data_IF_940322744662
#
_entry.id   IF_940322744662
#
_cell.length_a   1.000
_cell.length_b   1.000
_cell.length_c   1.000
_cell.angle_alpha   90.00
_cell.angle_beta   90.00
_cell.angle_gamma   90.00
#
_symmetry.space_group_name_H-M   'P 1'
#
loop_
_entity.id
_entity.type
_entity.pdbx_description
1 polymer ?
#
# COMPACT_ATOMS: atom_id res chain seq x y z
N UNK A 1 -1.72 16.08 14.61
CA UNK A 1 -1.09 15.71 16.02
C UNK A 1 -0.13 13.89 15.78
N UNK A 2 -0.79 13.69 15.11
CA UNK A 2 0.26 12.15 14.74
C UNK A 2 1.28 12.57 13.84
N UNK A 3 1.01 13.54 12.44
CA UNK A 3 2.13 14.00 11.89
C UNK A 3 3.32 14.35 12.61
N UNK A 4 3.32 15.37 13.84
CA UNK A 4 3.87 15.61 14.84
C UNK A 4 5.07 15.00 15.48
N UNK A 5 3.95 14.07 16.16
CA UNK A 5 4.74 13.31 16.68
C UNK A 5 5.04 11.82 16.27
N UNK A 6 5.19 11.56 14.66
CA UNK A 6 6.29 10.65 13.91
C UNK A 6 7.24 11.47 13.68
N UNK A 7 7.25 13.05 13.24
CA UNK A 7 8.43 13.67 12.81
C UNK A 7 8.96 14.03 14.52
N UNK A 8 8.76 14.03 15.90
CA UNK A 8 9.56 13.85 16.66
C UNK A 8 10.27 12.61 17.07
N UNK A 9 9.35 11.58 16.88
CA UNK A 9 10.01 9.99 16.88
C UNK A 9 11.42 9.80 15.75
N UNK A 10 10.76 10.18 14.96
CA UNK A 10 12.03 10.50 13.78
C UNK A 10 13.47 11.25 14.34
N UNK A 11 13.08 12.33 14.46
CA UNK A 11 14.38 13.04 15.16
C UNK A 11 15.07 12.43 16.05
N UNK A 12 13.90 11.88 16.93
CA UNK A 12 14.81 11.27 18.08
C UNK A 12 15.66 9.93 18.18
N UNK A 13 15.09 9.18 17.24
CA UNK A 13 15.97 7.93 16.46
C UNK A 13 16.96 8.16 15.64
N UNK A 14 16.86 9.59 14.84
CA UNK A 14 17.89 9.60 14.01
C UNK A 14 19.39 10.26 14.46
N UNK A 15 18.52 11.25 15.41
CA UNK A 15 19.77 12.41 16.04
C UNK A 15 21.05 11.68 16.61
N UNK A 16 20.92 10.51 16.76
CA UNK A 16 22.05 9.76 17.39
C UNK A 16 23.43 8.71 16.15
N UNK A 17 22.69 8.49 14.65
CA UNK A 17 22.87 8.41 13.90
C UNK A 17 23.97 9.13 12.68
N UNK A 18 25.13 8.37 12.75
CA UNK A 18 26.07 8.92 11.51
C UNK A 18 25.01 9.69 10.03
N UNK A 19 25.41 10.59 9.89
CA UNK A 19 24.39 11.26 8.67
C UNK A 19 22.83 10.85 9.06
N UNK A 20 22.22 10.64 10.45
CA UNK A 20 20.98 10.86 10.60
C UNK A 20 20.61 12.34 10.75
N UNK A 21 20.95 13.48 10.06
CA UNK A 21 20.35 14.69 9.93
C UNK A 21 19.67 14.35 8.40
N UNK A 22 20.69 13.83 7.42
CA UNK A 22 20.55 13.58 6.12
C UNK A 22 19.10 12.87 5.78
N UNK A 23 19.01 11.59 6.39
CA UNK A 23 18.04 10.50 6.73
C UNK A 23 16.50 11.28 7.39
N UNK A 24 17.20 12.03 7.73
CA UNK A 24 15.33 13.07 8.29
C UNK A 24 15.42 14.25 7.45
N UNK A 25 16.29 15.01 6.43
CA UNK A 25 16.23 15.71 5.48
C UNK A 25 15.12 14.85 4.49
N UNK A 26 15.33 13.44 4.21
CA UNK A 26 14.73 12.76 2.97
C UNK A 26 13.25 12.37 3.51
N UNK A 27 13.36 11.96 4.97
CA UNK A 27 11.90 11.67 5.33
C UNK A 27 11.27 12.93 5.74
N UNK A 28 11.65 13.78 6.10
CA UNK A 28 10.57 15.15 5.53
C UNK A 28 9.97 15.59 4.13
N UNK A 29 11.25 15.28 3.37
CA UNK A 29 11.03 15.06 1.97
C UNK A 29 9.77 14.44 1.25
N UNK A 30 9.63 13.15 1.57
CA UNK A 30 8.93 12.05 1.53
C UNK A 30 7.71 12.16 1.82
N UNK A 31 7.70 12.86 3.26
CA UNK A 31 6.26 13.47 4.23
C UNK A 31 5.62 14.49 3.46
N UNK A 32 6.52 15.40 2.87
CA UNK A 32 5.88 17.26 2.07
C UNK A 32 4.84 16.50 0.79
N UNK A 33 5.84 15.37 -0.06
CA UNK A 33 5.30 15.08 -1.30
C UNK A 33 5.64 16.47 -2.12
N UNK A 34 6.29 17.11 -1.66
CA UNK A 34 6.48 18.39 -2.51
C UNK A 34 7.63 17.99 -3.70
N UNK A 35 8.73 17.13 -3.93
CA UNK A 35 9.60 16.95 -4.96
C UNK A 35 8.73 15.67 -5.78
N UNK A 36 9.48 15.77 -7.46
CA UNK A 36 8.87 15.06 -8.04
C UNK A 36 9.17 13.02 -7.73
N UNK A 37 10.12 13.27 -7.02
CA UNK A 37 10.85 11.89 -6.16
C UNK A 37 9.79 11.10 -4.92
N UNK A 38 9.32 12.54 -4.13
CA UNK A 38 8.15 12.57 -2.57
C UNK A 38 7.26 11.95 -3.48
N UNK A 39 6.31 12.03 -4.38
CA UNK A 39 5.29 11.82 -4.72
C UNK A 39 5.50 10.44 -5.45
N UNK A 40 6.92 10.41 -6.26
CA UNK A 40 6.82 8.52 -6.65
C UNK A 40 6.93 7.61 -5.59
N UNK A 41 7.78 7.85 -4.81
CA UNK A 41 7.91 7.13 -3.59
C UNK A 41 6.57 6.82 -2.92
N UNK A 42 5.67 8.12 -2.62
CA UNK A 42 4.57 7.35 -2.16
C UNK A 42 3.70 6.73 -2.78
N UNK A 43 3.24 7.49 -4.13
CA UNK A 43 3.24 6.40 -4.96
C UNK A 43 3.35 5.06 -5.30
N UNK A 44 4.55 4.62 -4.63
CA UNK A 44 4.71 3.46 -4.65
C UNK A 44 4.52 2.45 -3.78
N UNK A 45 4.59 3.27 -2.11
CA UNK A 45 4.31 3.00 -0.69
C UNK A 45 2.70 2.95 -0.94
N UNK A 46 2.29 3.30 -1.78
CA UNK A 46 0.44 2.91 -1.67
C UNK A 46 -0.12 1.97 -3.01
N UNK A 47 0.64 2.22 -3.80
CA UNK A 47 0.42 0.64 -4.77
C UNK A 47 1.51 -0.41 -4.30
N UNK A 48 2.46 -0.47 -3.66
CA UNK A 48 2.72 -1.78 -2.54
C UNK A 48 1.61 -2.36 -1.83
N UNK A 49 1.19 -1.53 -0.77
CA UNK A 49 -0.01 -2.13 -0.13
C UNK A 49 -0.92 -2.76 -1.19
N UNK A 50 -1.64 -2.14 -1.71
CA UNK A 50 -2.91 -2.51 -2.75
C UNK A 50 -2.77 -3.62 -2.84
N UNK A 51 -1.61 -3.56 -3.81
CA UNK A 51 -1.11 -5.24 -4.54
C UNK A 51 -0.91 -6.03 -3.55
N UNK A 52 -0.14 -5.73 -1.97
CA UNK A 52 -0.50 -6.71 -1.21
C UNK A 52 -1.23 -7.14 -0.66
N UNK A 53 -2.62 -6.80 -0.71
CA UNK A 53 -3.94 -6.55 -0.12
C UNK A 53 -4.09 -8.10 -1.25
N UNK A 54 -3.91 -7.69 -2.54
CA UNK A 54 -4.65 -8.65 -3.77
C UNK A 54 -4.09 -10.18 -3.38
N UNK A 55 -2.57 -10.36 -3.23
CA UNK A 55 -1.87 -11.47 -3.31
C UNK A 55 -2.75 -12.50 -2.22
N UNK A 56 -2.24 -11.59 -0.47
CA UNK A 56 -3.39 -12.12 0.30
C UNK A 56 -4.40 -12.86 -0.02
N UNK A 57 -5.39 -11.80 -0.65
CA UNK A 57 -6.96 -12.03 -1.08
C UNK A 57 -6.88 -13.23 -2.05
N UNK A 58 -5.78 -13.37 -2.96
CA UNK A 58 -5.55 -14.27 -3.70
C UNK A 58 -5.32 -15.92 -3.00
N UNK A 59 -4.63 -15.66 -2.12
CA UNK A 59 -3.88 -17.45 -1.05
C UNK A 59 -5.18 -17.25 -0.39
N UNK A 60 -6.24 -16.62 -0.14
CA UNK A 60 -7.50 -17.11 0.94
C UNK A 60 -7.46 -16.66 2.12
N UNK A 61 -6.03 -15.66 2.32
CA UNK A 61 -5.75 -14.91 3.66
C UNK A 61 -6.92 -14.14 4.27
N UNK A 62 -7.64 -13.56 3.58
CA UNK A 62 -8.90 -12.73 4.15
C UNK A 62 -10.11 -13.56 4.63
N UNK A 63 -10.74 -13.12 5.41
CA UNK A 63 -12.06 -13.64 6.53
C UNK A 63 -12.66 -12.49 6.30
N UNK A 64 -13.85 -11.92 5.01
CA UNK A 64 -14.78 -10.84 5.44
C UNK A 64 -15.52 -11.27 6.27
N UNK A 65 -15.88 -12.02 6.96
CA UNK A 65 -16.49 -12.44 8.56
C UNK A 65 -15.16 -12.07 9.95
N UNK A 66 -14.98 -11.75 9.77
CA UNK A 66 -13.35 -11.44 11.19
C UNK A 66 -13.09 -9.72 10.92
N UNK A 67 -13.89 -8.96 9.85
CA UNK A 67 -13.45 -7.58 9.99
C UNK A 67 -13.79 -6.58 10.94
N UNK A 68 -14.61 -7.13 12.05
CA UNK A 68 -14.81 -6.35 13.53
C UNK A 68 -13.19 -5.63 14.12
N UNK A 69 -13.79 -4.28 14.14
CA UNK A 69 -13.16 -3.44 14.17
C UNK A 69 -12.04 -2.87 13.31
N UNK A 70 -12.57 -3.08 12.13
CA UNK A 70 -11.40 -3.01 11.05
C UNK A 70 -12.02 -1.12 10.50
N UNK A 71 -11.48 -0.46 10.32
CA UNK A 71 -11.93 0.92 10.37
C UNK A 71 -11.94 1.26 8.89
N UNK A 72 -11.31 0.31 8.03
CA UNK A 72 -12.10 0.46 6.60
C UNK A 72 -13.11 -0.20 6.17
N UNK A 73 -12.83 -1.50 7.03
CA UNK A 73 -14.53 -2.33 6.69
C UNK A 73 -15.71 -1.46 7.16
N UNK A 74 -16.12 -0.55 8.13
CA UNK A 74 -16.86 0.39 8.21
C UNK A 74 -17.05 1.35 7.73
N UNK A 75 -16.07 1.80 6.57
CA UNK A 75 -16.41 2.76 5.49
C UNK A 75 -17.47 2.69 4.67
N UNK A 76 -18.28 3.69 4.77
CA UNK A 76 -19.30 3.66 3.64
C UNK A 76 -19.08 2.71 2.31
N UNK A 77 -18.22 3.50 1.89
CA UNK A 77 -17.97 3.14 0.45
C UNK A 77 -17.65 1.98 0.06
N UNK A 78 -16.35 1.09 1.11
CA UNK A 78 -16.37 0.21 1.22
C UNK A 78 -17.53 -0.79 1.52
N UNK A 79 -18.37 -0.45 2.26
CA UNK A 79 -19.61 -1.40 2.55
C UNK A 79 -19.98 -1.70 1.00
N UNK A 80 -20.67 -0.48 0.53
CA UNK A 80 -21.38 -0.49 -0.37
C UNK A 80 -20.60 -1.35 -1.92
N UNK A 81 -19.42 -1.12 -2.03
CA UNK A 81 -18.57 -2.23 -3.08
C UNK A 81 -18.76 -3.40 -3.07
N UNK A 82 -18.45 -3.77 -1.32
CA UNK A 82 -18.61 -5.25 -0.75
C UNK A 82 -20.44 -5.86 -1.24
N UNK A 83 -21.07 -5.04 -0.96
CA UNK A 83 -22.54 -5.32 -1.20
C UNK A 83 -23.00 -5.63 -2.24
N UNK A 84 -22.08 -4.93 -3.52
CA UNK A 84 -22.07 -5.11 -5.08
C UNK A 84 -21.56 -6.73 -5.70
N UNK A 85 -20.99 -7.13 -4.30
CA UNK A 85 -20.57 -8.43 -4.80
C UNK A 85 -18.52 -8.32 -5.37
N UNK A 86 -17.79 -7.44 -4.97
CA UNK A 86 -16.68 -7.21 -5.10
C UNK A 86 -16.16 -8.03 -3.75
N UNK A 87 -14.74 -8.32 -4.53
CA UNK A 87 -13.73 -9.46 -3.46
C UNK A 87 -13.19 -8.32 -2.72
N UNK A 88 -12.73 -8.84 -1.31
CA UNK A 88 -12.15 -7.63 -0.85
C UNK A 88 -10.85 -7.15 -1.46
N UNK A 89 -10.04 -7.13 -2.00
CA UNK A 89 -8.70 -6.62 -2.69
C UNK A 89 -9.31 -6.00 -3.56
N UNK A 90 -10.25 -6.19 -4.47
CA UNK A 90 -10.53 -5.41 -5.93
C UNK A 90 -11.66 -4.09 -5.40
N UNK A 91 -12.43 -4.50 -3.64
CA UNK A 91 -12.78 -3.42 -3.11
C UNK A 91 -11.79 -2.33 -2.92
N UNK A 92 -10.44 -3.02 -2.59
CA UNK A 92 -9.18 -2.28 -1.86
C UNK A 92 -8.58 -1.51 -3.07
N UNK A 93 -8.39 -2.33 -4.56
CA UNK A 93 -7.46 -1.20 -5.01
C UNK A 93 -8.99 -0.49 -5.27
N UNK A 94 -10.38 -0.64 -5.91
CA UNK A 94 -11.02 0.60 -5.92
C UNK A 94 -10.92 1.70 -5.30
N UNK A 95 -11.11 1.56 -3.66
CA UNK A 95 -10.76 2.61 -2.48
C UNK A 95 -9.47 3.25 -2.84
N UNK A 96 -8.75 2.54 -3.05
CA UNK A 96 -7.03 3.19 -3.48
C UNK A 96 -7.14 3.90 -4.85
N UNK A 97 -7.58 4.02 -5.58
CA UNK A 97 -7.84 4.60 -7.16
C UNK A 97 -8.43 5.69 -6.72
N UNK A 98 -9.04 5.56 -5.72
CA UNK A 98 -10.68 7.05 -5.30
C UNK A 98 -9.38 8.15 -4.57
N UNK A 99 -8.84 7.36 -3.44
CA UNK A 99 -8.40 8.25 -2.51
C UNK A 99 -6.98 8.84 -2.63
N UNK A 100 -5.96 8.11 -3.39
CA UNK A 100 -4.63 8.05 -3.40
C UNK A 100 -4.54 8.81 -4.74
N UNK A 101 -3.74 10.00 -4.75
CA UNK A 101 -3.57 10.81 -6.29
C UNK A 101 -3.04 9.74 -7.08
N UNK A 102 -3.07 8.73 -7.39
CA UNK A 102 -2.10 7.77 -8.84
C UNK A 102 -1.66 8.78 -10.15
N UNK A 103 -0.88 8.52 -10.64
CA UNK A 103 -1.28 9.22 -11.98
C UNK A 103 -1.26 8.20 -12.88
N UNK A 104 -0.90 8.01 -14.94
CA UNK A 104 -1.70 7.40 -15.18
C UNK A 104 -1.40 6.12 -15.04
N UNK A 105 0.51 5.94 -14.72
CA UNK A 105 0.85 4.62 -14.84
C UNK A 105 0.68 4.14 -13.55
N UNK A 106 0.76 4.44 -12.28
CA UNK A 106 -0.02 4.05 -11.00
C UNK A 106 -1.09 3.27 -11.36
N UNK A 107 -2.26 4.02 -11.79
CA UNK A 107 -3.38 3.47 -12.38
C UNK A 107 -3.51 2.39 -12.49
N UNK A 108 -2.66 2.72 -13.60
CA UNK A 108 -2.46 1.16 -14.92
C UNK A 108 -2.50 -0.03 -14.41
N UNK A 109 -1.69 -0.07 -13.42
CA UNK A 109 -0.97 -0.91 -12.47
C UNK A 109 -2.20 -1.46 -11.82
N UNK A 110 -2.31 -0.39 -11.00
CA UNK A 110 -3.35 -0.63 -9.88
C UNK A 110 -5.20 -1.25 -10.87
N UNK A 111 -5.61 -1.07 -11.97
CA UNK A 111 -6.50 -1.16 -12.61
C UNK A 111 -6.21 -2.82 -13.36
N UNK A 112 -4.82 -2.91 -13.73
CA UNK A 112 -4.10 -4.73 -14.25
C UNK A 112 -4.76 -5.20 -13.22
N UNK A 113 -3.87 -4.81 -11.83
CA UNK A 113 -4.08 -5.62 -10.32
C UNK A 113 -5.69 -6.38 -10.65
N UNK A 114 -6.35 -5.41 -10.59
CA UNK A 114 -8.21 -5.77 -9.99
C UNK A 114 -8.45 -6.46 -11.23
N UNK A 115 -7.93 -6.56 -12.53
CA UNK A 115 -8.90 -7.39 -13.73
C UNK A 115 -8.14 -8.67 -14.02
N UNK A 116 -7.02 -8.92 -13.25
CA UNK A 116 -5.89 -10.04 -13.37
C UNK A 116 -5.58 -10.56 -12.19
N UNK A 117 -5.22 -12.12 -12.56
CA UNK A 117 -5.04 -12.77 -11.38
C UNK A 117 -2.94 -12.35 -10.83
N UNK A 118 -2.65 -12.22 -10.06
CA UNK A 118 -1.34 -11.73 -10.14
C UNK A 118 0.23 -13.33 -9.81
N UNK A 119 0.51 -13.52 -10.50
CA UNK A 119 1.37 -14.97 -9.96
C UNK A 119 3.12 -14.12 -9.77
N UNK A 120 3.29 -14.69 -8.17
CA UNK A 120 4.30 -15.04 -7.86
C UNK A 120 5.55 -15.40 -8.49
N UNK A 121 6.19 -15.17 -9.93
CA UNK A 121 7.06 -15.74 -10.82
C UNK A 121 8.27 -16.05 -9.58
N UNK A 122 8.37 -15.56 -8.26
CA UNK A 122 9.65 -15.38 -7.37
C UNK A 122 9.89 -16.99 -7.46
N UNK A 123 8.70 -17.65 -6.78
CA UNK A 123 8.58 -19.58 -6.03
C UNK A 123 9.16 -20.47 -7.29
N UNK A 124 8.66 -20.29 -8.28
CA UNK A 124 8.71 -21.35 -9.87
C UNK A 124 10.37 -21.45 -10.46
N UNK A 125 11.13 -20.36 -9.81
CA UNK A 125 12.56 -20.59 -10.20
C UNK A 125 13.57 -21.47 -8.73
N UNK A 126 13.08 -21.11 -7.86
CA UNK A 126 13.72 -21.91 -6.50
C UNK A 126 13.44 -23.61 -6.69
N UNK A 127 12.22 -24.24 -7.17
CA UNK A 127 11.81 -25.29 -7.11
C UNK A 127 12.27 -26.18 -8.47
N UNK A 128 12.96 -25.29 -9.48
CA UNK A 128 13.73 -26.27 -10.73
C UNK A 128 14.90 -26.23 -10.52
N UNK A 129 15.97 -25.75 -9.66
CA UNK A 129 17.34 -25.97 -9.50
C UNK A 129 17.52 -26.98 -8.38
N UNK A 130 17.11 -27.70 -7.60
CA UNK A 130 16.50 -29.04 -7.10
C UNK A 130 16.22 -30.52 -6.81
N UNK A 131 16.65 -30.29 -9.01
CA UNK A 131 16.21 -31.84 -9.19
C UNK A 131 17.71 -32.61 -10.01
#
# INVERSE_FOLDING_TARGET
EKEKMEHEAVHCILSSLIDGGKIEDLFLEFDSHATAEARFAYQCDKLECDLQCKLYDQEGCVDLKQQEGNATADNELVKKLLENGQSWSDMWLEFGQRKYPYDKNFRAVSEYAKNNYIEEEITKKVNKDDK
#
